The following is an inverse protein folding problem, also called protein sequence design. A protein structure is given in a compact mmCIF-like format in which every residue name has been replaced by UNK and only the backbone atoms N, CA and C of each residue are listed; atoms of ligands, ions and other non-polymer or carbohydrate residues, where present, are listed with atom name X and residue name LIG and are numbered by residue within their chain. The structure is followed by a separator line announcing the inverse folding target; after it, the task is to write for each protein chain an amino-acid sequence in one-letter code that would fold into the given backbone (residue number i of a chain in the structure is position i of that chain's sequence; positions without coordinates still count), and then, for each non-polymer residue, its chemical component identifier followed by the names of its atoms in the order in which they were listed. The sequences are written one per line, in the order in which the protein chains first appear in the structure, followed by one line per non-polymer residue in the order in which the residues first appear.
data_IF_983341590933
#
_entry.id   IF_983341590933
#
_cell.length_a   1.000
_cell.length_b   1.000
_cell.length_c   1.000
_cell.angle_alpha   90.00
_cell.angle_beta   90.00
_cell.angle_gamma   90.00
#
_symmetry.space_group_name_H-M   'P 1'
#
loop_
_entity.id
_entity.type
_entity.pdbx_description
1 polymer ?
#
# COMPACT_ATOMS: atom_id res chain seq x y z
N UNK A 1 24.49 16.56 -15.10
CA UNK A 1 24.17 16.45 -13.69
C UNK A 1 22.80 14.81 -13.59
N UNK A 2 23.31 13.78 -13.25
CA UNK A 2 22.59 12.82 -13.11
C UNK A 2 20.82 12.77 -12.50
N UNK A 3 19.74 12.67 -12.37
CA UNK A 3 18.77 13.50 -12.02
C UNK A 3 19.06 12.09 -10.24
N UNK A 4 18.45 12.75 -9.36
CA UNK A 4 17.94 12.03 -8.35
C UNK A 4 16.80 11.35 -7.82
N UNK A 5 16.74 9.96 -8.51
CA UNK A 5 15.53 9.34 -8.47
C UNK A 5 14.85 9.22 -7.16
N UNK A 6 15.34 9.44 -6.26
CA UNK A 6 14.94 9.58 -4.57
C UNK A 6 13.80 10.56 -4.58
N UNK A 7 14.36 11.81 -5.25
CA UNK A 7 13.70 13.09 -5.41
C UNK A 7 12.76 13.68 -6.60
N UNK A 8 13.44 13.40 -7.26
CA UNK A 8 12.64 13.33 -8.74
C UNK A 8 11.11 12.98 -8.42
N UNK A 9 11.11 11.37 -8.17
CA UNK A 9 9.50 11.12 -8.31
C UNK A 9 8.89 12.08 -7.01
N UNK A 10 9.11 12.09 -5.88
CA UNK A 10 8.53 12.50 -4.84
C UNK A 10 8.25 13.89 -5.08
N UNK A 11 9.06 14.67 -5.88
CA UNK A 11 8.70 15.83 -6.10
C UNK A 11 7.14 16.04 -7.39
N UNK A 12 7.83 15.42 -7.88
CA UNK A 12 6.43 15.35 -9.57
C UNK A 12 5.23 14.86 -9.05
N UNK A 13 5.07 14.76 -7.37
CA UNK A 13 3.87 14.48 -7.22
C UNK A 13 3.49 15.61 -6.26
N UNK A 14 4.57 16.31 -5.99
CA UNK A 14 4.12 17.68 -4.83
C UNK A 14 4.90 17.32 -3.66
N UNK A 15 4.92 15.84 -2.96
CA UNK A 15 6.43 15.16 -1.88
C UNK A 15 7.43 15.80 -1.54
N UNK A 16 7.70 16.10 -0.72
CA UNK A 16 8.92 15.06 -0.06
C UNK A 16 9.27 13.30 0.21
N UNK A 17 10.52 13.06 -0.17
CA UNK A 17 10.88 11.98 -0.11
C UNK A 17 10.40 11.03 1.20
N UNK A 18 10.24 11.61 2.50
CA UNK A 18 9.96 11.30 3.87
C UNK A 18 8.47 10.76 3.39
N UNK A 19 7.63 12.29 2.84
CA UNK A 19 6.24 11.69 2.69
C UNK A 19 6.29 10.51 2.20
N UNK A 20 6.38 10.25 0.71
CA UNK A 20 6.13 9.30 -0.24
C UNK A 20 6.22 8.08 0.20
N UNK A 21 7.73 7.87 1.24
CA UNK A 21 8.01 6.64 1.40
C UNK A 21 6.94 6.20 2.52
N UNK A 22 7.02 6.98 3.34
CA UNK A 22 5.47 6.61 4.54
C UNK A 22 4.02 6.29 3.89
N UNK A 23 3.78 6.56 2.99
CA UNK A 23 2.70 6.59 2.29
C UNK A 23 2.94 5.07 1.57
N UNK A 24 3.84 5.16 1.21
CA UNK A 24 4.46 3.71 -0.02
C UNK A 24 4.13 2.36 1.16
N UNK A 25 5.35 2.77 2.49
CA UNK A 25 5.49 1.68 3.18
C UNK A 25 4.02 1.29 3.76
N UNK A 26 3.23 2.61 3.82
CA UNK A 26 1.43 2.10 5.05
C UNK A 26 0.49 1.30 3.76
N UNK A 27 0.84 1.95 2.58
CA UNK A 27 0.42 1.14 1.96
C UNK A 27 0.70 -0.30 1.07
N UNK A 28 1.98 -0.44 1.24
CA UNK A 28 2.72 -1.77 0.94
C UNK A 28 2.37 -3.04 1.96
N UNK A 29 2.62 -2.44 3.79
CA UNK A 29 1.34 -3.22 4.75
C UNK A 29 0.43 -4.04 4.17
N UNK A 30 -0.30 -2.77 4.02
CA UNK A 30 -1.92 -3.28 3.68
C UNK A 30 -1.98 -4.43 2.92
N UNK A 31 -1.31 -3.92 1.47
CA UNK A 31 -1.30 -4.71 0.43
C UNK A 31 -0.81 -6.33 0.81
N UNK A 32 0.24 -6.47 1.28
CA UNK A 32 0.63 -7.66 1.79
C UNK A 32 -0.02 -8.63 2.78
N UNK A 33 -0.34 -7.67 4.20
CA UNK A 33 -1.58 -8.18 4.42
C UNK A 33 -2.71 -8.74 4.10
N UNK A 34 -3.31 -7.63 2.85
CA UNK A 34 -4.41 -8.35 1.81
C UNK A 34 -4.00 -9.89 1.55
N UNK A 35 -3.18 -9.81 0.62
CA UNK A 35 -2.30 -10.70 -0.12
C UNK A 35 -2.10 -11.93 0.99
N UNK A 36 -1.52 -12.13 1.97
CA UNK A 36 -0.95 -13.22 3.23
C UNK A 36 -2.20 -13.66 3.98
N UNK A 37 -3.43 -12.39 3.80
CA UNK A 37 -4.99 -13.03 4.36
C UNK A 37 -5.44 -14.12 3.03
N UNK A 38 -5.14 -13.67 1.94
CA UNK A 38 -6.04 -14.39 0.74
C UNK A 38 -5.64 -15.84 0.81
N UNK A 39 -3.76 -15.93 0.41
CA UNK A 39 -3.43 -16.57 0.40
C UNK A 39 -3.65 -17.77 1.62
N UNK A 40 -3.70 -17.38 3.22
CA UNK A 40 -3.77 -18.37 3.76
C UNK A 40 -5.54 -18.71 3.95
N UNK A 41 -6.01 -17.69 3.53
CA UNK A 41 -7.79 -18.29 3.39
C UNK A 41 -7.74 -19.14 1.99
N UNK A 42 -7.39 -19.15 1.61
CA UNK A 42 -7.17 -20.47 0.39
C UNK A 42 -7.32 -21.47 0.52
N UNK A 43 -6.39 -21.48 1.29
CA UNK A 43 -5.86 -22.96 2.27
C UNK A 43 -6.87 -23.53 3.10
N UNK A 44 -7.03 -22.53 4.27
CA UNK A 44 -7.95 -22.74 5.68
C UNK A 44 -9.21 -21.57 5.41
N UNK A 45 -10.17 -22.05 4.32
CA UNK A 45 -11.45 -21.33 4.75
C UNK A 45 -12.00 -20.77 5.53
N UNK A 46 -11.90 -20.94 7.11
CA UNK A 46 -12.40 -20.28 7.98
C UNK A 46 -11.47 -19.58 8.49
N UNK A 47 -10.28 -19.15 8.02
CA UNK A 47 -9.33 -18.23 8.70
C UNK A 47 -9.36 -16.97 7.99
N UNK A 48 -9.00 -15.79 8.34
CA UNK A 48 -8.95 -14.88 7.88
C UNK A 48 -10.43 -14.02 7.15
N UNK A 49 -11.53 -14.72 7.22
CA UNK A 49 -12.71 -14.59 6.21
C UNK A 49 -13.15 -13.35 5.70
N UNK A 50 -12.92 -11.92 6.26
CA UNK A 50 -13.20 -10.77 6.11
C UNK A 50 -11.60 -10.18 5.55
N UNK A 51 -10.72 -10.49 6.01
CA UNK A 51 -8.97 -9.50 6.86
C UNK A 51 -8.97 -8.86 5.03
N UNK A 52 -9.02 -9.98 4.30
CA UNK A 52 -8.41 -9.64 3.06
C UNK A 52 -9.19 -7.87 2.08
N UNK A 53 -10.31 -8.54 2.39
CA UNK A 53 -11.88 -7.33 1.83
C UNK A 53 -11.55 -6.16 2.90
N UNK A 54 -11.32 -6.63 4.19
CA UNK A 54 -11.18 -5.29 5.07
C UNK A 54 -9.40 -4.47 4.30
N UNK A 55 -9.25 -5.32 4.23
CA UNK A 55 -7.18 -4.72 3.76
C UNK A 55 -7.79 -3.96 2.43
N UNK A 56 -8.35 -4.46 2.20
CA UNK A 56 -8.79 -4.06 0.27
C UNK A 56 -9.23 -2.41 0.03
N UNK A 57 -10.36 -2.68 0.96
CA UNK A 57 -11.02 -1.59 1.16
C UNK A 57 -10.57 -0.09 1.64
N UNK A 58 -9.08 -0.27 2.92
CA UNK A 58 -8.42 0.51 3.40
C UNK A 58 -7.67 1.02 2.09
N UNK A 59 -6.76 0.43 1.24
CA UNK A 59 -5.67 0.40 0.75
C UNK A 59 -6.68 1.12 -0.95
N UNK A 60 -7.89 0.93 -1.27
CA UNK A 60 -8.75 1.69 -2.10
C UNK A 60 -9.24 3.09 -1.61
N UNK A 61 -9.32 3.20 -0.30
CA UNK A 61 -9.86 4.39 0.36
C UNK A 61 -8.17 5.39 0.22
N UNK A 62 -7.16 4.25 0.48
CA UNK A 62 -5.77 5.41 0.38
C UNK A 62 -5.52 6.03 -1.37
N UNK A 63 -5.95 4.58 -1.57
CA UNK A 63 -5.31 5.50 -3.40
C UNK A 63 -6.56 6.37 -4.12
N UNK A 64 -7.94 6.66 -3.31
CA UNK A 64 -8.76 7.52 -3.89
C UNK A 64 -8.44 9.13 -2.63
N UNK A 65 -8.03 8.60 -1.79
CA UNK A 65 -7.12 9.93 -1.28
C UNK A 65 -5.82 10.49 -1.44
N UNK A 66 -5.32 9.73 -2.25
CA UNK A 66 -3.83 10.19 -2.78
C UNK A 66 -4.13 11.46 -3.95
N UNK A 67 -3.50 12.38 -3.90
CA UNK A 67 -3.33 14.03 -3.89
C UNK A 67 -2.92 13.56 -5.43
#
# INVERSE_FOLDING_TARGET
MVPNRFTEHPLSVGETYGEHFREAITFAKDLFLAAFACTIHSIFPWLFTTTASKKVKVLNRTMQRGK
#
